data_IF_597429499840
#
_entry.id   IF_597429499840
#
_cell.length_a   1.000
_cell.length_b   1.000
_cell.length_c   1.000
_cell.angle_alpha   90.00
_cell.angle_beta   90.00
_cell.angle_gamma   90.00
#
_symmetry.space_group_name_H-M   'P 1'
#
loop_
_entity.id
_entity.type
_entity.pdbx_description
1 polymer ?
#
# COMPACT_ATOMS: atom_id res chain seq x y z
N UNK A 1 -14.98 12.63 13.82
CA UNK A 1 -13.71 12.29 13.90
C UNK A 1 -13.28 11.77 12.37
N UNK A 2 -12.79 12.53 11.12
CA UNK A 2 -12.95 12.04 9.99
C UNK A 2 -11.14 11.30 10.24
N UNK A 3 -11.24 9.85 10.01
CA UNK A 3 -9.58 8.90 9.77
C UNK A 3 -9.29 9.56 8.75
N UNK A 4 -8.02 10.37 8.64
CA UNK A 4 -7.17 10.85 8.07
C UNK A 4 -6.45 9.64 7.35
N UNK A 5 -6.92 9.06 6.10
CA UNK A 5 -6.14 7.44 5.64
C UNK A 5 -4.73 7.71 5.62
N UNK A 6 -3.77 6.98 6.59
CA UNK A 6 -2.60 7.42 6.85
C UNK A 6 -1.83 7.14 5.72
N UNK A 7 -1.14 7.67 4.70
CA UNK A 7 -0.30 7.53 4.18
C UNK A 7 0.76 6.75 4.59
N UNK A 8 1.08 5.53 4.43
CA UNK A 8 2.36 4.89 5.16
C UNK A 8 2.68 4.12 4.05
N UNK A 9 3.89 5.38 3.09
CA UNK A 9 4.86 4.84 2.51
C UNK A 9 5.76 3.40 3.27
N UNK A 10 5.85 2.40 2.82
CA UNK A 10 6.33 1.44 2.64
C UNK A 10 7.20 1.27 2.61
N UNK A 11 8.70 1.70 2.77
CA UNK A 11 9.75 1.28 2.11
C UNK A 11 10.66 -0.04 2.51
N UNK A 12 10.47 -1.41 2.07
CA UNK A 12 10.78 -2.52 2.79
C UNK A 12 12.36 -2.28 2.81
N UNK A 13 12.54 -2.36 3.88
CA UNK A 13 14.32 -2.60 4.06
C UNK A 13 14.71 -3.67 3.53
N UNK A 14 15.28 -3.85 2.86
CA UNK A 14 16.09 -5.20 2.97
C UNK A 14 17.35 -5.17 3.46
N UNK A 15 17.44 -6.90 3.76
CA UNK A 15 18.30 -7.65 4.59
C UNK A 15 20.15 -7.21 3.69
N UNK A 16 20.64 -5.96 3.94
CA UNK A 16 21.60 -5.70 3.41
C UNK A 16 23.13 -6.51 3.70
N UNK A 17 23.43 -7.68 3.38
CA UNK A 17 24.20 -8.35 3.68
C UNK A 17 25.76 -8.74 2.41
N UNK A 18 25.47 -8.08 1.44
CA UNK A 18 26.32 -8.09 0.32
C UNK A 18 26.10 -6.82 -0.77
N UNK A 19 27.04 -6.29 -0.87
CA UNK A 19 27.06 -5.20 -2.52
C UNK A 19 26.65 -6.04 -3.80
N UNK A 20 26.90 -7.24 -3.83
CA UNK A 20 26.44 -8.45 -4.75
C UNK A 20 24.86 -8.76 -4.89
N UNK A 21 24.22 -8.22 -3.71
CA UNK A 21 23.04 -9.10 -3.00
C UNK A 21 22.26 -8.21 -2.38
N UNK A 22 21.36 -7.50 -3.08
CA UNK A 22 20.30 -6.59 -2.07
C UNK A 22 18.98 -6.52 -3.26
N UNK A 23 18.10 -6.33 -1.76
CA UNK A 23 16.84 -5.66 -2.92
C UNK A 23 16.28 -4.69 -1.80
N UNK A 24 15.37 -3.80 -2.80
CA UNK A 24 14.50 -2.58 -2.08
C UNK A 24 13.30 -2.82 -2.73
N UNK A 25 11.94 -2.48 -2.16
CA UNK A 25 10.73 -2.36 -2.56
C UNK A 25 10.12 -0.49 -2.52
N UNK A 26 9.68 -0.33 -3.09
CA UNK A 26 8.70 0.92 -2.70
C UNK A 26 7.38 0.49 -3.27
N UNK A 27 6.22 0.71 -2.11
CA UNK A 27 4.93 1.05 -2.52
C UNK A 27 4.66 1.81 -1.79
N UNK A 28 3.74 2.56 -2.31
CA UNK A 28 2.69 3.16 -2.14
C UNK A 28 1.61 3.09 -2.16
N UNK A 29 0.45 3.86 -0.97
CA UNK A 29 -0.81 3.59 -1.71
C UNK A 29 -1.60 4.77 -1.16
N UNK A 30 -2.97 4.99 -1.72
CA UNK A 30 -3.84 6.37 -1.24
C UNK A 30 -5.00 5.71 -1.31
N UNK A 31 -6.03 6.35 -0.34
CA UNK A 31 -7.28 5.83 -0.39
C UNK A 31 -8.49 7.17 -0.20
N UNK A 32 -9.28 7.25 0.01
CA UNK A 32 -10.31 8.11 0.07
C UNK A 32 -12.12 7.88 0.46
N UNK A 33 -12.60 7.89 1.86
CA UNK A 33 -14.09 7.31 1.74
C UNK A 33 -14.90 8.34 1.08
N UNK A 34 -15.91 7.79 -0.14
CA UNK A 34 -16.55 7.91 -0.91
C UNK A 34 -17.80 8.53 -0.38
N UNK A 35 -18.19 7.95 0.92
CA UNK A 35 -20.12 7.93 1.34
C UNK A 35 -19.51 7.79 2.89
N UNK A 36 -20.79 7.83 3.61
CA UNK A 36 -20.76 7.50 4.83
C UNK A 36 -22.55 7.58 5.09
N UNK A 37 -22.84 6.82 5.62
CA UNK A 37 -24.50 6.74 6.16
C UNK A 37 -24.21 7.99 7.23
N UNK A 38 -25.47 8.45 7.91
CA UNK A 38 -26.25 9.16 8.60
C UNK A 38 -25.93 8.26 10.36
N UNK A 39 -26.06 7.69 10.32
CA UNK A 39 -26.01 6.90 11.23
C UNK A 39 -24.51 6.08 12.02
N UNK A 40 -23.20 6.57 10.69
CA UNK A 40 -21.95 6.27 11.04
C UNK A 40 -21.76 4.84 10.96
N UNK A 41 -22.53 3.98 10.93
CA UNK A 41 -22.73 2.48 10.32
C UNK A 41 -21.79 1.48 9.06
N UNK A 42 -22.29 2.51 7.86
CA UNK A 42 -21.84 2.31 6.91
C UNK A 42 -21.10 3.10 6.40
N UNK A 43 -20.12 2.94 5.84
CA UNK A 43 -18.92 3.59 5.03
C UNK A 43 -18.34 2.85 3.75
N UNK A 44 -18.26 3.73 2.35
CA UNK A 44 -17.55 3.36 1.34
C UNK A 44 -16.41 3.85 1.01
N UNK A 45 -15.27 3.37 0.89
CA UNK A 45 -14.16 4.28 0.11
C UNK A 45 -13.40 3.43 -0.90
N UNK A 46 -13.00 4.84 -1.51
CA UNK A 46 -12.27 3.89 -2.81
C UNK A 46 -10.50 3.63 -2.21
N UNK A 47 -9.75 3.33 -2.95
CA UNK A 47 -8.40 3.06 -2.37
C UNK A 47 -7.51 2.77 -3.68
N UNK A 48 -6.14 2.92 -4.27
CA UNK A 48 -5.08 2.37 -5.16
C UNK A 48 -4.16 2.44 -4.19
N UNK A 49 -3.49 1.40 -4.90
CA UNK A 49 -2.00 1.76 -4.98
C UNK A 49 -0.54 1.04 -5.91
N UNK A 50 0.51 1.32 -5.84
CA UNK A 50 1.46 1.30 -6.41
C UNK A 50 2.93 0.72 -6.18
N UNK A 51 3.08 -0.53 -6.56
CA UNK A 51 4.31 -1.43 -6.09
C UNK A 51 5.48 -1.61 -7.01
N UNK A 52 6.81 -1.43 -6.78
CA UNK A 52 7.86 -1.78 -7.54
C UNK A 52 9.10 -2.07 -6.54
N UNK A 53 9.76 -3.29 -6.82
CA UNK A 53 10.61 -3.78 -6.40
C UNK A 53 12.00 -4.07 -7.48
N UNK A 54 13.23 -3.36 -7.17
CA UNK A 54 14.71 -3.46 -7.18
C UNK A 54 15.56 -3.97 -6.56
N UNK A 55 16.68 -4.84 -7.19
CA UNK A 55 17.27 -5.31 -6.43
C UNK A 55 18.57 -5.91 -7.45
N UNK A 56 19.41 -6.62 -6.86
CA UNK A 56 20.80 -7.42 -7.39
C UNK A 56 20.70 -8.91 -6.96
N UNK A 57 21.11 -9.83 -7.82
CA UNK A 57 21.09 -11.09 -7.39
C UNK A 57 22.14 -11.93 -8.13
N UNK A 58 23.50 -12.11 -7.59
CA UNK A 58 24.37 -12.26 -8.14
C UNK A 58 25.26 -11.85 -8.52
N UNK A 59 25.39 -10.27 -8.73
CA UNK A 59 25.71 -8.98 -9.30
C UNK A 59 25.14 -8.80 -10.41
N UNK A 60 24.27 -9.17 -11.00
CA UNK A 60 22.62 -9.48 -11.92
C UNK A 60 21.56 -8.29 -11.10
N UNK A 61 21.68 -6.85 -11.90
CA UNK A 61 20.02 -6.10 -12.16
C UNK A 61 19.23 -7.07 -12.29
N UNK A 62 18.25 -6.50 -11.35
CA UNK A 62 16.74 -7.19 -11.59
C UNK A 62 15.88 -5.49 -11.34
N UNK A 63 14.89 -5.87 -12.07
CA UNK A 63 13.60 -4.46 -11.68
C UNK A 63 12.84 -5.26 -11.86
N UNK A 64 11.52 -5.64 -10.84
CA UNK A 64 10.42 -5.86 -10.99
C UNK A 64 9.42 -4.97 -12.12
N UNK A 65 8.08 -5.87 -12.81
CA UNK A 65 7.35 -4.93 -13.49
C UNK A 65 7.01 -4.41 -12.29
N UNK A 66 6.21 -2.91 -12.45
CA UNK A 66 5.32 -2.33 -11.47
C UNK A 66 4.23 -3.21 -11.25
N UNK A 67 3.25 -2.80 -10.16
CA UNK A 67 2.21 -3.37 -9.84
C UNK A 67 0.91 -2.61 -9.63
N UNK A 68 0.35 -2.24 -10.05
CA UNK A 68 -1.47 -1.30 -9.72
C UNK A 68 -2.14 -1.77 -9.40
N UNK A 69 -2.97 -1.03 -7.79
CA UNK A 69 -3.96 -2.16 -7.89
C UNK A 69 -5.15 -0.61 -7.55
N UNK A 70 -6.01 -1.35 -7.95
CA UNK A 70 -7.38 -0.20 -7.47
C UNK A 70 -8.75 -0.99 -6.71
N UNK A 71 -8.70 -0.64 -5.61
CA UNK A 71 -10.52 -1.29 -5.16
C UNK A 71 -11.46 -0.54 -4.33
N UNK A 72 -12.31 -1.24 -3.95
CA UNK A 72 -13.43 -0.10 -3.58
C UNK A 72 -13.83 -1.34 -1.96
N UNK A 73 -13.74 -0.46 -0.74
CA UNK A 73 -14.14 -1.07 0.32
C UNK A 73 -15.66 -0.68 0.91
N UNK A 74 -15.99 -1.56 1.76
CA UNK A 74 -16.76 -1.23 2.66
C UNK A 74 -16.89 -1.78 3.89
N UNK A 75 -17.24 -0.76 5.02
CA UNK A 75 -16.98 -0.93 6.50
C UNK A 75 -18.61 -0.87 7.34
N UNK A 76 -18.77 -2.33 7.48
CA UNK A 76 -19.66 -1.90 8.58
C UNK A 76 -19.67 -1.68 10.23
N UNK A 77 -20.02 -0.82 11.07
CA UNK A 77 -19.74 -0.65 12.64
C UNK A 77 -20.81 -1.27 13.36
N UNK A 78 -20.68 -2.54 13.90
CA UNK A 78 -21.84 -2.87 15.16
C UNK A 78 -22.12 -2.04 16.15
N UNK A 79 -23.16 -1.67 16.08
CA UNK A 79 -23.87 -1.31 17.48
C UNK A 79 -23.22 -2.05 18.77
N UNK A 80 -22.54 -1.13 19.46
CA UNK A 80 -22.13 -1.28 21.07
C UNK A 80 -23.65 -0.99 22.08
#
# INVERSE_FOLDING_TARGET
>A
VSQQSQFRPSTGGGNFHNRHNWGANVAVSAGAKVWESANQRHSVGIHGSYDQGAGSYQGYRYQSPPQWNAGVSYVYKFPG
#
